data_IF_742365538401
#
_entry.id   IF_742365538401
#
_cell.length_a   1.000
_cell.length_b   1.000
_cell.length_c   1.000
_cell.angle_alpha   90.00
_cell.angle_beta   90.00
_cell.angle_gamma   90.00
#
_symmetry.space_group_name_H-M   'P 1'
#
loop_
_entity.id
_entity.type
_entity.pdbx_description
1 polymer ?
#
# COMPACT_ATOMS: atom_id res chain seq x y z
N UNK A 1 13.19 -30.44 -16.57
CA UNK A 1 13.30 -28.82 -15.92
C UNK A 1 13.19 -28.08 -16.38
N UNK A 2 12.18 -27.17 -17.22
CA UNK A 2 12.26 -25.93 -17.25
C UNK A 2 12.13 -24.99 -16.64
N UNK A 3 13.25 -24.33 -16.31
CA UNK A 3 13.72 -22.92 -15.58
C UNK A 3 13.00 -21.90 -16.18
N UNK A 4 12.01 -21.13 -16.47
CA UNK A 4 11.76 -20.02 -16.92
C UNK A 4 12.43 -18.70 -16.69
N UNK A 5 13.50 -18.57 -16.88
CA UNK A 5 14.10 -17.55 -16.22
C UNK A 5 13.58 -15.88 -17.34
N UNK A 6 12.55 -15.34 -16.51
CA UNK A 6 11.99 -14.24 -16.57
C UNK A 6 13.11 -13.53 -16.77
N UNK A 7 13.25 -12.53 -18.11
CA UNK A 7 14.26 -11.89 -18.31
C UNK A 7 13.83 -10.02 -17.30
N UNK A 8 14.70 -9.76 -16.54
CA UNK A 8 14.85 -9.08 -15.99
C UNK A 8 14.80 -7.40 -16.68
N UNK A 9 13.03 -7.16 -17.69
CA UNK A 9 13.57 -5.67 -17.83
C UNK A 9 13.51 -5.03 -16.25
N UNK A 10 14.34 -3.87 -16.73
CA UNK A 10 14.35 -2.82 -15.81
C UNK A 10 13.55 -2.03 -15.03
N UNK A 11 12.14 -2.37 -14.59
CA UNK A 11 11.06 -1.95 -13.53
C UNK A 11 11.78 -0.87 -12.75
N UNK A 12 11.22 0.31 -12.98
CA UNK A 12 11.26 1.39 -11.89
C UNK A 12 11.41 1.43 -10.41
N UNK A 13 10.83 -0.01 -10.27
CA UNK A 13 10.92 -0.75 -8.99
C UNK A 13 12.08 -0.80 -7.80
N UNK A 14 13.52 -0.84 -8.81
CA UNK A 14 14.51 -1.51 -7.98
C UNK A 14 15.01 -0.36 -6.59
N UNK A 15 14.64 0.45 -6.30
CA UNK A 15 14.17 1.04 -5.34
C UNK A 15 14.09 0.44 -3.89
N UNK A 16 12.48 0.42 -4.69
CA UNK A 16 11.27 -0.33 -3.81
C UNK A 16 11.59 -1.95 -3.23
N UNK A 17 12.32 -2.50 -3.84
CA UNK A 17 12.57 -4.03 -3.97
C UNK A 17 13.83 -4.00 -2.47
N UNK A 18 14.74 -3.11 -2.87
CA UNK A 18 15.71 -3.20 -1.71
C UNK A 18 15.13 -3.08 -0.55
N UNK A 19 14.54 -2.27 -0.35
CA UNK A 19 13.15 -1.46 1.05
C UNK A 19 12.65 -2.50 1.75
N UNK A 20 12.13 -3.24 0.94
CA UNK A 20 11.26 -4.69 1.47
C UNK A 20 12.16 -5.36 1.72
N UNK A 21 13.08 -6.20 1.19
CA UNK A 21 14.03 -6.55 1.73
C UNK A 21 14.86 -6.66 3.03
N UNK A 22 15.55 -5.53 3.12
CA UNK A 22 15.28 -4.92 4.24
C UNK A 22 14.62 -4.70 5.60
N UNK A 23 13.21 -3.90 5.32
CA UNK A 23 12.09 -4.66 6.05
C UNK A 23 11.66 -6.27 6.35
N UNK A 24 12.18 -7.36 5.72
CA UNK A 24 11.60 -8.35 5.82
C UNK A 24 12.64 -8.76 7.28
N UNK A 25 13.65 -8.48 7.11
CA UNK A 25 14.97 -8.98 8.46
C UNK A 25 13.50 -8.82 9.56
N UNK A 26 13.11 -7.94 9.54
CA UNK A 26 11.89 -7.67 11.64
C UNK A 26 10.89 -8.09 11.20
N UNK A 27 10.34 -9.02 10.22
CA UNK A 27 9.28 -9.47 10.70
C UNK A 27 9.29 -11.36 10.19
N UNK A 28 8.60 -11.59 11.29
CA UNK A 28 8.28 -13.14 10.94
C UNK A 28 7.72 -13.73 9.84
N UNK A 29 6.93 -13.38 9.35
CA UNK A 29 6.00 -13.63 8.87
C UNK A 29 6.81 -13.05 7.15
N UNK A 30 6.96 -14.09 6.37
CA UNK A 30 7.02 -13.32 5.07
C UNK A 30 6.15 -12.44 4.22
N UNK A 31 6.70 -11.29 3.97
CA UNK A 31 6.26 -10.17 3.02
C UNK A 31 5.84 -11.03 1.66
N UNK A 32 4.51 -11.26 1.24
CA UNK A 32 3.99 -11.38 0.11
C UNK A 32 3.22 -10.44 -1.06
N UNK A 33 3.58 -9.03 -0.83
CA UNK A 33 3.08 -7.83 -1.60
C UNK A 33 4.01 -7.97 -3.01
N UNK A 34 2.96 -8.10 -3.97
CA UNK A 34 3.44 -7.87 -5.23
C UNK A 34 3.90 -6.12 -5.98
N UNK A 35 4.46 -6.96 -6.46
CA UNK A 35 5.45 -5.07 -7.52
C UNK A 35 5.38 -5.74 -8.83
N UNK A 36 4.44 -5.20 -8.98
CA UNK A 36 3.29 -5.19 -10.58
C UNK A 36 3.60 -3.92 -11.72
N UNK A 37 3.85 -3.92 -12.56
CA UNK A 37 3.94 -2.24 -13.50
C UNK A 37 2.51 -2.08 -13.34
N UNK A 38 2.16 -0.92 -13.24
CA UNK A 38 1.25 0.04 -13.00
C UNK A 38 0.21 -0.41 -13.89
N UNK A 39 -1.34 -0.45 -13.59
CA UNK A 39 -2.53 -0.67 -14.77
C UNK A 39 -3.72 0.17 -14.65
N UNK A 40 -4.36 0.31 -15.11
CA UNK A 40 -5.23 1.61 -15.75
C UNK A 40 -5.97 1.26 -14.55
N UNK A 41 -6.12 2.88 -13.66
CA UNK A 41 -6.95 3.12 -12.41
C UNK A 41 -8.46 3.40 -12.40
N UNK A 42 -9.17 2.82 -11.78
CA UNK A 42 -10.57 2.99 -11.90
C UNK A 42 -10.87 3.56 -10.67
N UNK A 43 -11.44 5.09 -10.54
CA UNK A 43 -11.74 5.64 -9.37
C UNK A 43 -13.17 5.50 -8.87
N UNK A 44 -12.57 4.67 -7.46
CA UNK A 44 -13.97 4.87 -6.81
C UNK A 44 -14.81 5.90 -6.42
N UNK A 45 -15.98 5.25 -6.14
CA UNK A 45 -17.32 6.41 -6.18
C UNK A 45 -16.51 7.27 -4.98
N UNK A 46 -17.37 8.77 -5.31
CA UNK A 46 -17.18 9.62 -3.95
C UNK A 46 -17.19 9.52 -2.75
N UNK A 47 -18.44 8.84 -2.53
CA UNK A 47 -18.51 8.44 -1.17
C UNK A 47 -17.12 7.45 -0.30
N UNK A 48 -16.56 6.98 -1.07
CA UNK A 48 -15.54 6.27 -0.49
C UNK A 48 -14.30 7.14 -0.65
N UNK A 49 -14.26 8.10 -1.36
CA UNK A 49 -13.28 9.27 -0.86
C UNK A 49 -12.82 9.58 0.34
N UNK A 50 -11.93 10.20 1.03
CA UNK A 50 -11.48 10.79 2.19
C UNK A 50 -12.96 10.47 3.21
N UNK A 51 -13.16 8.77 3.24
CA UNK A 51 -14.31 8.09 4.16
C UNK A 51 -14.30 8.33 5.67
N UNK A 52 -12.83 8.19 6.02
CA UNK A 52 -12.55 8.46 7.69
C UNK A 52 -12.36 9.58 7.74
N UNK A 53 -11.51 10.82 6.96
CA UNK A 53 -12.08 12.06 7.94
C UNK A 53 -13.24 12.96 7.44
N UNK A 54 -14.62 12.30 6.60
CA UNK A 54 -16.11 12.31 6.40
C UNK A 54 -16.59 12.30 8.11
N UNK A 55 -15.95 11.41 8.87
CA UNK A 55 -16.19 10.99 9.92
C UNK A 55 -16.79 9.41 10.25
N UNK A 56 -16.58 8.66 8.88
CA UNK A 56 -16.57 6.92 8.80
C UNK A 56 -17.73 6.32 9.30
N UNK A 57 -18.06 5.43 9.81
CA UNK A 57 -19.37 4.86 10.12
C UNK A 57 -19.71 5.44 12.02
N UNK A 58 -18.58 5.56 12.58
CA UNK A 58 -18.85 6.01 14.04
C UNK A 58 -19.12 7.90 14.15
N UNK A 59 -19.09 8.38 13.11
CA UNK A 59 -19.13 10.00 12.76
C UNK A 59 -18.61 11.08 13.51
N UNK A 60 -17.15 10.32 13.73
CA UNK A 60 -16.03 11.01 14.26
C UNK A 60 -14.82 10.92 13.46
N UNK A 61 -14.88 12.15 12.45
CA UNK A 61 -13.42 12.76 11.78
C UNK A 61 -12.15 12.24 12.04
N UNK A 62 -11.45 11.72 11.02
CA UNK A 62 -9.99 11.35 11.55
C UNK A 62 -9.07 12.63 10.72
N UNK A 63 -8.01 13.35 11.31
CA UNK A 63 -7.40 13.97 10.59
C UNK A 63 -6.44 13.71 9.90
N UNK A 64 -6.59 14.68 8.27
CA UNK A 64 -5.65 14.37 7.19
C UNK A 64 -4.36 14.85 7.02
N UNK A 65 -4.02 15.82 8.05
CA UNK A 65 -3.44 16.71 8.06
C UNK A 65 -1.69 15.73 7.99
N UNK A 66 -0.83 16.46 7.28
CA UNK A 66 0.40 16.18 7.14
C UNK A 66 1.52 15.67 8.68
N UNK A 67 1.68 14.44 8.93
CA UNK A 67 2.33 14.09 10.41
C UNK A 67 1.35 14.01 11.22
N UNK A 68 0.27 13.70 11.15
CA UNK A 68 -0.66 13.40 12.28
C UNK A 68 -0.57 11.99 12.52
N UNK A 69 -0.11 11.80 13.95
CA UNK A 69 0.43 10.73 14.70
C UNK A 69 -0.59 9.90 15.08
N UNK A 70 -1.78 10.43 15.38
CA UNK A 70 -3.38 9.92 16.13
C UNK A 70 -3.58 8.61 15.47
N UNK A 71 -3.77 7.32 16.30
CA UNK A 71 -3.71 6.09 16.08
C UNK A 71 -5.29 6.11 14.85
N UNK A 72 -4.99 5.39 13.92
CA UNK A 72 -6.20 5.47 12.94
C UNK A 72 -6.75 4.53 12.98
N UNK A 73 -7.96 4.54 13.39
CA UNK A 73 -9.37 3.24 13.14
C UNK A 73 -9.58 2.88 11.74
N UNK A 74 -10.30 1.20 11.70
CA UNK A 74 -10.78 1.15 10.36
C UNK A 74 -11.64 1.49 9.57
N UNK A 75 -12.83 2.01 10.38
CA UNK A 75 -14.10 2.31 9.70
C UNK A 75 -14.52 3.34 10.83
N UNK A 76 -13.83 4.63 10.75
CA UNK A 76 -14.18 5.75 11.56
C UNK A 76 -14.38 5.57 13.64
#
# INVERSE_FOLDING_TARGET
MHVVTVAEEPIAGAGSRLRWKNQQKNLEKKIVTEILPAKKFHKAEEYHQHYLSKGGKSGHAQSPSKSCKDPISCFG
#
